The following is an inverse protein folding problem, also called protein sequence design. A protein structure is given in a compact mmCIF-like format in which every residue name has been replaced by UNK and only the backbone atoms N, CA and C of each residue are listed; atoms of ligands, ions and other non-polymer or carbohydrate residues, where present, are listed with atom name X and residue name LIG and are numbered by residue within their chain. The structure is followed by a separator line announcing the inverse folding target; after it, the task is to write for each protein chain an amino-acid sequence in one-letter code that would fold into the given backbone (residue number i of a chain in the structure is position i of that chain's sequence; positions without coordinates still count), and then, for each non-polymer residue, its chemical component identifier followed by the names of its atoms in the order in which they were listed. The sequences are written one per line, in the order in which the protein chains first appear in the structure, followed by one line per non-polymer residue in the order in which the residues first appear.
data_IF_310399132324
#
_entry.id   IF_310399132324
#
_cell.length_a   1.000
_cell.length_b   1.000
_cell.length_c   1.000
_cell.angle_alpha   90.00
_cell.angle_beta   90.00
_cell.angle_gamma   90.00
#
_symmetry.space_group_name_H-M   'P 1'
#
loop_
_entity.id
_entity.type
_entity.pdbx_description
1 polymer ?
#
# COMPACT_ATOMS: atom_id res chain seq x y z
N UNK A 1 10.58 1.89 13.09
CA UNK A 1 9.71 2.99 12.27
C UNK A 1 8.13 2.04 12.15
N UNK A 2 6.56 2.38 12.43
CA UNK A 2 5.85 1.86 11.72
C UNK A 2 4.93 2.97 11.22
N UNK A 3 5.34 3.10 10.34
CA UNK A 3 4.88 4.34 9.25
C UNK A 3 3.82 4.06 8.02
N UNK A 4 3.88 2.73 7.74
CA UNK A 4 2.65 2.20 6.76
C UNK A 4 1.41 2.35 7.99
N UNK A 5 1.53 1.27 8.95
CA UNK A 5 0.26 1.40 9.44
C UNK A 5 0.37 2.77 10.11
N UNK A 6 1.07 3.75 10.79
CA UNK A 6 0.53 4.85 10.74
C UNK A 6 -0.57 5.55 9.47
N UNK A 7 0.22 5.38 8.55
CA UNK A 7 -0.73 5.83 7.12
C UNK A 7 -2.24 5.59 7.57
N UNK A 8 -1.99 3.88 7.12
CA UNK A 8 -3.42 3.37 7.28
C UNK A 8 -4.40 3.57 8.14
N UNK A 9 -3.34 3.74 9.52
CA UNK A 9 -4.49 4.57 11.04
C UNK A 9 -5.43 5.97 10.06
N UNK A 10 -4.10 6.64 10.01
CA UNK A 10 -5.35 7.77 9.22
C UNK A 10 -5.78 7.81 8.05
N UNK A 11 -5.77 6.55 6.99
CA UNK A 11 -6.51 6.08 5.92
C UNK A 11 -8.06 6.09 6.92
N UNK A 12 -8.66 5.61 7.89
CA UNK A 12 -9.89 5.86 8.72
C UNK A 12 -10.33 7.48 8.33
N UNK A 13 -9.50 8.33 8.81
CA UNK A 13 -9.90 9.75 8.82
C UNK A 13 -9.86 10.36 7.77
N UNK A 14 -9.19 9.92 6.31
CA UNK A 14 -9.49 10.63 5.41
C UNK A 14 -10.48 10.13 4.57
N UNK A 15 -10.67 8.75 4.69
CA UNK A 15 -12.20 8.13 3.79
C UNK A 15 -13.01 9.21 4.28
N UNK A 16 -13.53 9.44 5.08
CA UNK A 16 -14.71 10.50 5.66
C UNK A 16 -14.57 11.72 4.66
N UNK A 17 -13.21 12.41 4.10
CA UNK A 17 -13.12 13.37 3.92
C UNK A 17 -13.28 13.15 2.11
N UNK A 18 -12.32 11.75 1.47
CA UNK A 18 -12.77 11.11 0.26
C UNK A 18 -14.20 11.07 -0.18
N UNK A 19 -15.35 10.84 1.00
CA UNK A 19 -16.42 10.68 0.33
C UNK A 19 -17.00 12.05 0.60
N UNK A 20 -16.53 12.70 1.28
CA UNK A 20 -17.25 14.43 1.28
C UNK A 20 -17.06 14.76 0.35
N UNK A 21 -15.57 14.81 -0.79
CA UNK A 21 -15.68 15.38 -1.79
C UNK A 21 -16.17 14.51 -3.02
N UNK A 22 -16.52 13.26 -2.69
CA UNK A 22 -17.31 12.90 -4.30
C UNK A 22 -18.81 12.69 -3.91
N UNK A 23 -18.97 12.80 -2.75
CA UNK A 23 -20.50 13.17 -3.10
C UNK A 23 -21.51 14.44 -3.37
N UNK A 24 -20.83 15.39 -3.95
CA UNK A 24 -20.78 16.59 -3.89
C UNK A 24 -20.39 17.12 -5.46
N UNK A 25 -20.72 16.99 -6.82
CA UNK A 25 -20.03 17.76 -7.79
C UNK A 25 -19.46 19.35 -7.32
N UNK A 26 -18.53 19.61 -7.73
CA UNK A 26 -17.34 21.06 -7.04
C UNK A 26 -17.61 21.59 -8.64
N UNK A 27 -18.83 21.37 -9.43
CA UNK A 27 -18.89 21.92 -10.59
C UNK A 27 -18.38 21.27 -11.84
N UNK A 28 -18.81 21.54 -13.29
CA UNK A 28 -18.07 20.97 -14.58
C UNK A 28 -16.66 20.42 -14.80
N UNK A 29 -15.94 21.19 -13.83
CA UNK A 29 -14.85 20.77 -14.04
C UNK A 29 -14.04 19.30 -13.15
N UNK A 30 -14.77 19.65 -12.15
CA UNK A 30 -15.07 18.43 -11.48
C UNK A 30 -13.55 18.30 -10.31
N UNK A 31 -12.54 19.68 -10.47
CA UNK A 31 -11.19 19.78 -10.08
C UNK A 31 -11.12 19.14 -8.81
N UNK A 32 -12.15 19.27 -7.51
CA UNK A 32 -11.58 18.97 -6.55
C UNK A 32 -11.73 17.37 -6.27
N UNK A 33 -12.36 16.69 -6.83
CA UNK A 33 -13.03 15.34 -6.87
C UNK A 33 -11.70 14.35 -7.68
N UNK A 34 -11.02 15.08 -8.93
CA UNK A 34 -10.10 14.66 -9.03
C UNK A 34 -8.67 14.82 -8.46
N UNK A 35 -8.62 15.57 -7.77
CA UNK A 35 -7.82 15.86 -6.79
C UNK A 35 -7.91 15.08 -6.07
N UNK A 36 -8.74 14.44 -4.82
CA UNK A 36 -9.05 13.40 -3.83
C UNK A 36 -8.75 12.30 -4.24
N UNK A 37 -9.11 12.16 -5.77
CA UNK A 37 -9.01 10.62 -6.42
C UNK A 37 -7.30 10.64 -6.77
N UNK A 38 -6.49 11.63 -7.12
CA UNK A 38 -5.37 11.28 -6.92
C UNK A 38 -4.51 11.30 -5.45
N UNK A 39 -5.11 12.18 -4.25
CA UNK A 39 -4.35 11.67 -3.07
C UNK A 39 -5.17 10.99 -2.69
N UNK A 40 -6.23 9.83 -2.98
CA UNK A 40 -6.39 8.78 -2.47
C UNK A 40 -5.29 7.86 -3.24
N UNK A 41 -5.08 7.45 -4.42
CA UNK A 41 -4.20 7.12 -5.32
C UNK A 41 -2.88 7.08 -4.41
N UNK A 42 -2.31 8.18 -4.57
CA UNK A 42 -0.93 8.20 -4.05
C UNK A 42 -0.89 7.90 -2.67
N UNK A 43 -1.81 7.88 -1.52
CA UNK A 43 -1.41 7.23 -0.28
C UNK A 43 -1.86 5.92 0.02
N UNK A 44 -2.57 4.86 -1.48
CA UNK A 44 -2.33 3.37 -1.50
C UNK A 44 -1.34 3.18 -1.94
N UNK A 45 -0.37 4.08 -3.26
CA UNK A 45 0.57 3.63 -3.39
C UNK A 45 1.89 3.75 -2.25
N UNK A 46 1.78 4.70 -1.65
CA UNK A 46 2.89 4.62 -0.25
C UNK A 46 2.43 4.14 0.86
N UNK A 47 1.27 3.97 1.26
CA UNK A 47 1.17 3.22 2.20
C UNK A 47 1.45 1.57 2.36
N UNK A 48 0.98 0.77 1.86
CA UNK A 48 0.87 -0.55 1.33
C UNK A 48 2.26 -1.37 1.24
N UNK A 49 3.16 -0.78 0.65
CA UNK A 49 4.58 -1.04 0.62
C UNK A 49 4.94 -1.20 1.65
N UNK A 50 4.84 0.34 2.71
CA UNK A 50 5.45 0.36 4.22
C UNK A 50 4.88 -0.75 5.36
N UNK A 51 3.51 -0.96 4.77
CA UNK A 51 2.71 -1.63 5.83
C UNK A 51 3.69 -3.17 5.80
N UNK A 52 3.93 -3.46 4.28
CA UNK A 52 4.52 -4.69 4.62
C UNK A 52 5.67 -4.25 4.98
N UNK A 53 6.72 -3.59 4.87
CA UNK A 53 8.13 -3.01 5.75
C UNK A 53 7.74 -3.17 7.23
N UNK A 54 6.80 -2.83 7.59
CA UNK A 54 6.30 -2.68 9.27
C UNK A 54 6.03 -4.26 9.95
N UNK A 55 5.37 -4.74 9.11
CA UNK A 55 5.36 -6.86 9.18
C UNK A 55 5.94 -7.06 9.30
N UNK A 56 7.11 -6.91 8.29
CA UNK A 56 8.42 -7.64 8.53
C UNK A 56 9.53 -6.97 9.60
N UNK A 57 9.49 -5.83 9.63
CA UNK A 57 10.61 -5.39 11.04
C UNK A 57 9.93 -5.60 12.28
N UNK A 58 9.16 -5.97 12.22
CA UNK A 58 8.42 -6.24 13.74
C UNK A 58 9.24 -7.35 14.65
N UNK A 59 9.99 -6.59 15.58
CA UNK A 59 10.57 -7.32 16.50
C UNK A 59 9.89 -7.43 17.96
N UNK A 60 9.41 -8.79 17.61
CA UNK A 60 8.42 -9.47 18.66
C UNK A 60 8.85 -10.51 19.05
N UNK A 61 7.63 -11.39 19.86
CA UNK A 61 8.06 -12.88 20.64
C UNK A 61 7.12 -13.65 19.47
N UNK A 62 6.80 -13.27 18.22
CA UNK A 62 5.81 -13.98 17.52
C UNK A 62 6.92 -15.15 16.91
N UNK A 63 6.25 -16.06 16.82
CA UNK A 63 6.81 -17.38 16.14
C UNK A 63 7.41 -17.15 14.60
N UNK A 64 8.39 -17.66 14.28
CA UNK A 64 8.88 -17.45 12.86
C UNK A 64 7.39 -18.21 11.70
N UNK A 65 6.45 -19.76 11.83
CA UNK A 65 5.92 -19.59 10.90
C UNK A 65 4.83 -18.61 11.03
N UNK A 66 4.38 -18.02 12.01
CA UNK A 66 3.45 -17.18 12.21
C UNK A 66 3.72 -15.57 11.47
N UNK A 67 4.69 -15.21 11.51
CA UNK A 67 5.84 -13.70 10.86
C UNK A 67 5.90 -14.38 9.73
N UNK A 68 6.10 -15.57 8.93
CA UNK A 68 5.75 -16.11 7.86
C UNK A 68 4.56 -15.79 6.84
N UNK A 69 3.52 -15.98 7.54
CA UNK A 69 2.28 -16.46 7.62
C UNK A 69 1.72 -14.98 7.69
N UNK A 70 2.01 -13.99 8.07
CA UNK A 70 1.70 -12.43 8.07
C UNK A 70 2.58 -11.97 6.57
N UNK A 71 3.15 -11.94 6.39
CA UNK A 71 4.32 -11.28 5.32
C UNK A 71 3.72 -12.15 3.95
N UNK A 72 3.32 -13.38 3.62
CA UNK A 72 3.01 -14.04 2.53
C UNK A 72 2.08 -13.33 2.83
N UNK A 73 0.09 -13.02 3.62
CA UNK A 73 -0.86 -12.72 3.30
C UNK A 73 -0.82 -10.96 2.79
N UNK A 74 0.33 -10.58 3.83
CA UNK A 74 0.77 -9.10 3.28
C UNK A 74 0.67 -8.84 1.86
N UNK A 75 1.90 -9.83 1.15
CA UNK A 75 2.12 -9.92 0.20
C UNK A 75 0.76 -10.32 -0.43
N UNK A 76 0.35 -11.02 -0.08
CA UNK A 76 -1.34 -11.57 -1.65
C UNK A 76 -2.32 -10.29 -1.71
N UNK A 77 -2.27 -9.25 -0.16
CA UNK A 77 -3.34 -8.05 -0.39
C UNK A 77 -2.50 -6.82 -1.65
N UNK A 78 -0.70 -7.01 -1.20
CA UNK A 78 -0.09 -6.12 -2.37
C UNK A 78 -0.37 -6.63 -3.85
N UNK A 79 -0.49 -7.93 -4.09
CA UNK A 79 -0.86 -8.45 -5.11
C UNK A 79 -2.43 -7.99 -5.62
N UNK A 80 -3.42 -8.31 -5.19
CA UNK A 80 -4.99 -7.88 -5.43
C UNK A 80 -4.87 -6.31 -5.75
N UNK A 81 -4.65 -5.63 -4.90
CA UNK A 81 -3.87 -3.86 -5.15
C UNK A 81 -3.73 -3.66 -6.56
N UNK A 82 -2.57 -4.31 -6.80
CA UNK A 82 -1.66 -4.38 -8.07
C UNK A 82 -2.63 -4.51 -8.90
N UNK A 83 -3.59 -5.26 -9.23
CA UNK A 83 -4.30 -6.27 -10.06
C UNK A 83 -5.69 -4.71 -10.22
N UNK A 84 -5.97 -4.79 -9.05
CA UNK A 84 -6.74 -3.61 -9.27
C UNK A 84 -6.65 -1.89 -9.43
N UNK A 85 -5.21 -1.95 -9.46
CA UNK A 85 -4.21 -0.75 -10.21
C UNK A 85 -4.10 -1.03 -11.59
N UNK A 86 -4.66 -2.19 -12.45
CA UNK A 86 -3.97 -2.36 -13.52
C UNK A 86 -2.51 -2.27 -13.59
N UNK A 87 -1.73 -3.04 -12.60
CA UNK A 87 0.23 -2.99 -12.85
C UNK A 87 0.85 -1.54 -12.17
N UNK A 88 0.02 -0.90 -11.79
CA UNK A 88 0.34 0.78 -10.97
C UNK A 88 1.35 0.28 -9.73
N UNK A 89 0.74 -0.38 -9.37
CA UNK A 89 2.08 -0.46 -7.99
C UNK A 89 2.79 -1.39 -8.18
N UNK A 90 3.04 -2.40 -9.15
CA UNK A 90 4.54 -2.80 -10.12
C UNK A 90 5.79 -2.10 -10.20
N UNK A 91 4.91 -0.63 -10.88
CA UNK A 91 5.87 0.10 -11.24
C UNK A 91 6.34 1.14 -10.49
N UNK A 92 5.74 1.02 -9.24
CA UNK A 92 6.08 1.77 -8.19
C UNK A 92 7.22 1.39 -6.91
N UNK A 93 6.91 -0.26 -7.18
CA UNK A 93 7.74 -1.21 -6.28
C UNK A 93 9.13 -1.44 -6.83
N UNK A 94 9.18 -1.24 -8.26
CA UNK A 94 10.68 -0.91 -8.99
C UNK A 94 11.27 0.12 -8.46
N UNK A 95 10.63 0.88 -8.30
CA UNK A 95 11.59 1.83 -7.48
C UNK A 95 11.96 1.78 -5.51
N UNK A 96 11.19 1.02 -4.80
CA UNK A 96 11.87 0.21 -3.84
C UNK A 96 12.35 -0.65 -4.08
N UNK A 97 12.36 -1.81 -4.79
CA UNK A 97 13.43 -3.09 -5.30
C UNK A 97 14.60 -2.84 -4.96
N UNK A 98 15.21 -1.72 -5.79
CA UNK A 98 16.73 -1.33 -5.83
C UNK A 98 17.16 -0.35 -4.66
N UNK A 99 16.05 -0.11 -4.01
CA UNK A 99 16.45 0.45 -2.62
C UNK A 99 16.38 -0.51 -1.10
N UNK A 100 16.16 -1.29 -1.55
CA UNK A 100 15.65 -2.47 -0.24
C UNK A 100 16.48 -3.45 0.07
N UNK A 101 17.98 -3.54 0.95
CA UNK A 101 18.62 -4.65 1.21
C UNK A 101 18.35 -5.98 1.82
N UNK A 102 16.89 -5.84 2.31
CA UNK A 102 15.98 -6.93 3.13
C UNK A 102 15.86 -8.15 2.23
N UNK A 103 16.33 -9.35 2.49
CA UNK A 103 16.53 -10.33 1.58
C UNK A 103 14.57 -10.83 1.57
N UNK A 104 13.94 -10.69 2.64
CA UNK A 104 12.59 -11.38 2.61
C UNK A 104 11.56 -10.48 2.43
N UNK A 105 12.26 -9.08 2.15
CA UNK A 105 11.32 -7.98 1.45
C UNK A 105 11.09 -7.82 -0.08
N UNK A 106 12.48 -7.87 -0.27
CA UNK A 106 12.57 -8.38 -1.41
C UNK A 106 11.95 -9.75 -2.65
N UNK A 107 12.48 -10.33 -2.04
CA UNK A 107 11.31 -11.88 -1.84
C UNK A 107 9.78 -11.69 -1.71
N UNK A 108 9.09 -10.96 -1.28
CA UNK A 108 7.89 -10.25 -1.22
C UNK A 108 7.27 -9.70 -2.63
N UNK A 109 8.59 -8.50 -2.67
CA UNK A 109 8.44 -7.64 -3.78
C UNK A 109 8.35 -7.77 -5.19
N UNK A 110 9.59 -9.23 -5.13
CA UNK A 110 9.50 -9.57 -6.23
C UNK A 110 8.06 -10.52 -7.04
N UNK A 111 7.06 -11.58 -5.85
CA UNK A 111 6.29 -11.95 -6.07
C UNK A 111 5.34 -11.22 -6.49
N UNK A 112 5.08 -10.24 -5.92
CA UNK A 112 4.19 -9.04 -6.67
C UNK A 112 4.48 -8.86 -8.16
N UNK A 113 5.73 -8.87 -8.46
CA UNK A 113 6.50 -8.57 -9.43
C UNK A 113 5.99 -9.46 -11.03
N UNK A 114 6.26 -10.96 -10.45
CA UNK A 114 5.79 -11.70 -11.08
C UNK A 114 4.45 -11.98 -11.49
N UNK A 115 3.29 -11.85 -10.42
CA UNK A 115 2.01 -12.36 -10.50
C UNK A 115 1.06 -11.59 -11.74
N UNK A 116 1.06 -12.38 -11.91
CA UNK A 116 -0.28 -12.05 -13.38
C UNK A 116 -1.73 -11.49 -12.40
#
# INVERSE_FOLDING_TARGET
SRLGILIVRHLKRLERVILGYLEVSDGPQEEARLGILDTLQCTIEHAWPRLLWDVHSERGPTPEPVRAALLHRATQCLILLDRCSQGQVKVLLEGLHSSCQERQVQECLRKVQEST
#
